data_IF_213582585631
#
_entry.id   IF_213582585631
#
_cell.length_a   1.000
_cell.length_b   1.000
_cell.length_c   1.000
_cell.angle_alpha   90.00
_cell.angle_beta   90.00
_cell.angle_gamma   90.00
#
_symmetry.space_group_name_H-M   'P 1'
#
loop_
_entity.id
_entity.type
_entity.pdbx_description
1 polymer ?
#
# COMPACT_ATOMS: atom_id res chain seq x y z
N UNK A 1 1.91 -3.53 65.73
CA UNK A 1 1.53 -3.02 64.48
C UNK A 1 2.01 -1.98 64.27
N UNK A 2 2.55 -1.00 64.16
CA UNK A 2 2.71 0.02 63.66
C UNK A 2 4.16 -0.42 62.37
N UNK A 3 5.11 -1.48 62.82
CA UNK A 3 6.68 -1.64 61.71
C UNK A 3 5.79 -2.54 60.41
N UNK A 4 5.06 -3.51 61.39
CA UNK A 4 4.24 -4.15 59.93
C UNK A 4 3.61 -3.30 58.64
N UNK A 5 2.96 -2.36 58.98
CA UNK A 5 2.23 -1.27 58.18
C UNK A 5 3.16 -1.18 57.38
N UNK A 6 3.99 -0.15 57.23
CA UNK A 6 5.07 0.58 57.01
C UNK A 6 6.01 -0.14 55.89
N UNK A 7 6.07 -1.46 56.14
CA UNK A 7 7.03 -2.37 55.20
C UNK A 7 5.80 -2.93 54.43
N UNK A 8 4.57 -3.36 54.21
CA UNK A 8 3.68 -3.61 53.10
C UNK A 8 3.35 -2.13 52.72
N UNK A 9 3.42 -1.03 52.82
CA UNK A 9 3.38 -0.01 52.08
C UNK A 9 4.69 0.34 51.42
N UNK A 10 6.03 0.04 51.57
CA UNK A 10 7.31 0.25 50.90
C UNK A 10 7.69 -0.79 50.15
N UNK A 11 6.69 -2.23 50.16
CA UNK A 11 6.71 -3.38 49.20
C UNK A 11 6.11 -3.07 48.28
N UNK A 12 4.74 -2.31 48.31
CA UNK A 12 3.56 -2.12 47.62
C UNK A 12 3.54 -0.56 46.79
N UNK A 13 4.69 -0.07 47.12
CA UNK A 13 5.15 1.66 46.53
C UNK A 13 6.35 0.61 45.35
N UNK A 14 7.37 -0.12 45.89
CA UNK A 14 8.33 -0.86 45.25
C UNK A 14 7.53 -1.39 43.74
N UNK A 15 6.50 -2.34 43.71
CA UNK A 15 5.64 -3.10 43.13
C UNK A 15 5.11 -1.92 41.95
N UNK A 16 4.91 -0.90 42.96
CA UNK A 16 3.95 0.49 41.48
C UNK A 16 4.81 1.21 40.87
N UNK A 17 6.16 0.75 41.28
CA UNK A 17 7.38 1.77 40.58
C UNK A 17 8.02 1.06 39.57
N UNK A 18 7.97 -0.47 39.73
CA UNK A 18 8.74 -1.80 38.66
C UNK A 18 7.46 -1.49 37.86
N UNK A 19 6.15 -1.83 37.63
CA UNK A 19 5.35 -1.44 36.41
C UNK A 19 5.85 -0.13 35.52
N UNK A 20 6.79 0.57 35.20
CA UNK A 20 6.64 1.67 34.30
C UNK A 20 7.83 1.50 33.97
N UNK A 21 7.84 0.58 33.19
CA UNK A 21 9.03 0.56 32.42
C UNK A 21 8.95 1.34 31.10
N UNK A 22 9.55 2.65 31.01
CA UNK A 22 9.33 3.38 29.83
C UNK A 22 9.83 2.11 28.59
N UNK A 23 8.62 2.21 27.56
CA UNK A 23 9.04 1.61 26.37
C UNK A 23 10.16 2.06 25.83
N UNK A 24 11.57 1.78 25.46
CA UNK A 24 12.15 2.30 24.82
C UNK A 24 11.35 2.17 23.57
N UNK A 25 11.09 3.37 22.42
CA UNK A 25 10.65 2.95 21.65
C UNK A 25 11.93 2.96 20.71
N UNK A 26 11.51 1.72 20.27
CA UNK A 26 12.84 1.82 18.83
C UNK A 26 12.58 2.56 17.35
N UNK A 27 13.56 2.50 17.07
CA UNK A 27 13.28 3.68 16.11
C UNK A 27 13.93 3.53 14.77
N UNK A 28 13.29 4.17 13.61
CA UNK A 28 14.34 3.69 12.34
C UNK A 28 15.05 4.86 11.68
N UNK A 29 16.21 4.28 11.14
CA UNK A 29 17.32 5.02 10.84
C UNK A 29 17.54 4.74 9.43
N UNK A 30 17.54 5.59 8.13
CA UNK A 30 17.91 4.97 7.25
C UNK A 30 18.79 6.23 6.14
N UNK A 31 20.26 5.91 6.00
CA UNK A 31 21.03 6.72 5.90
C UNK A 31 21.21 6.21 4.17
N UNK A 32 20.73 7.46 3.10
CA UNK A 32 21.32 7.31 1.92
C UNK A 32 22.63 8.36 1.36
N UNK A 33 23.66 7.49 1.06
CA UNK A 33 24.57 8.37 0.67
C UNK A 33 25.12 8.17 -1.25
N UNK A 34 25.64 9.56 -1.73
CA UNK A 34 25.88 9.41 -2.92
C UNK A 34 25.20 8.86 -4.05
N UNK A 35 23.61 8.73 -3.94
CA UNK A 35 22.66 8.11 -4.36
C UNK A 35 22.15 9.61 -5.14
N UNK A 36 22.31 10.07 -6.06
CA UNK A 36 21.92 11.32 -6.75
C UNK A 36 19.57 11.75 -6.67
N UNK A 37 19.87 11.78 -5.49
CA UNK A 37 18.78 11.62 -4.65
C UNK A 37 18.04 12.52 -4.12
N UNK A 38 18.98 14.15 -4.17
CA UNK A 38 18.76 15.59 -3.72
C UNK A 38 17.22 15.57 -4.41
N UNK A 39 16.06 16.04 -3.91
CA UNK A 39 14.73 15.86 -4.08
C UNK A 39 13.52 14.85 -4.52
N UNK A 40 13.68 13.45 -4.86
CA UNK A 40 13.25 12.43 -4.87
C UNK A 40 12.38 12.25 -4.03
N UNK A 41 11.05 12.11 -3.90
CA UNK A 41 9.91 11.74 -3.28
C UNK A 41 9.94 10.31 -2.65
N UNK A 42 10.05 9.19 -1.76
CA UNK A 42 10.16 8.08 -1.19
C UNK A 42 9.57 7.59 -0.57
N UNK A 43 9.09 6.35 -0.55
CA UNK A 43 7.66 5.70 0.00
C UNK A 43 8.31 4.38 0.79
N UNK A 44 7.44 4.67 2.24
CA UNK A 44 7.99 3.52 3.29
C UNK A 44 6.41 3.02 3.39
N UNK A 45 6.17 1.38 2.91
CA UNK A 45 5.56 0.69 2.80
C UNK A 45 5.99 -0.29 4.60
N UNK A 46 4.56 0.16 5.62
CA UNK A 46 4.99 -0.20 6.81
C UNK A 46 3.89 -1.68 6.46
N UNK A 47 4.43 -3.03 6.50
CA UNK A 47 3.61 -4.31 7.17
C UNK A 47 3.71 -4.61 8.52
N UNK A 48 2.40 -4.26 9.23
CA UNK A 48 2.62 -5.21 10.90
C UNK A 48 1.01 -6.00 11.21
N UNK A 49 1.12 -6.85 12.17
CA UNK A 49 0.08 -8.02 12.37
C UNK A 49 -1.41 -7.11 11.84
N UNK A 50 -1.50 -5.82 12.75
CA UNK A 50 -2.59 -5.53 12.31
C UNK A 50 -2.95 -3.81 11.85
N UNK A 51 -1.77 -3.34 11.21
CA UNK A 51 -1.47 -2.27 10.18
C UNK A 51 -1.00 -2.60 9.16
N UNK A 52 -1.47 -1.83 8.25
CA UNK A 52 -0.32 -1.34 7.10
C UNK A 52 -0.40 -0.08 6.44
N UNK A 53 0.62 0.65 6.24
CA UNK A 53 1.21 2.14 6.61
C UNK A 53 2.20 2.81 5.16
N UNK A 54 1.57 3.48 4.58
CA UNK A 54 2.25 4.12 3.58
C UNK A 54 2.53 5.32 3.96
N UNK A 55 3.75 6.06 4.05
CA UNK A 55 4.40 7.20 4.69
C UNK A 55 5.10 7.52 3.33
N UNK A 56 4.95 9.04 3.03
CA UNK A 56 5.50 9.91 2.00
C UNK A 56 6.84 10.18 3.06
N UNK A 57 8.09 10.08 2.53
CA UNK A 57 8.86 10.21 3.22
C UNK A 57 10.08 11.65 2.20
N UNK A 58 10.33 12.80 3.36
CA UNK A 58 11.34 13.46 2.53
C UNK A 58 13.35 13.14 2.77
N UNK A 59 13.51 13.10 1.62
CA UNK A 59 14.62 12.51 1.86
C UNK A 59 16.02 14.10 2.05
N UNK A 60 16.24 14.00 3.68
CA UNK A 60 17.40 15.24 3.81
C UNK A 60 18.02 15.79 2.69
N UNK A 61 18.44 17.05 2.89
CA UNK A 61 19.79 17.52 1.82
C UNK A 61 21.16 17.05 2.52
N UNK A 62 21.45 16.11 3.43
CA UNK A 62 22.26 15.00 3.54
C UNK A 62 21.77 13.91 3.35
N UNK A 63 20.87 13.29 2.75
CA UNK A 63 20.17 11.71 2.29
C UNK A 63 20.34 11.09 3.86
N UNK A 64 19.62 11.64 4.59
CA UNK A 64 19.19 11.12 5.59
C UNK A 64 17.73 11.22 5.80
N UNK A 65 17.13 9.90 5.63
CA UNK A 65 15.40 9.70 6.25
C UNK A 65 15.48 9.57 7.76
N UNK A 66 15.19 10.12 8.65
CA UNK A 66 14.78 10.22 9.82
C UNK A 66 12.90 10.04 10.32
N UNK A 67 12.91 8.47 10.45
CA UNK A 67 11.74 8.61 10.82
C UNK A 67 11.34 8.24 12.14
N UNK A 68 10.24 9.16 12.57
CA UNK A 68 9.95 9.61 14.03
C UNK A 68 9.18 8.49 14.36
N UNK A 69 8.23 7.93 14.02
CA UNK A 69 7.14 7.35 14.27
C UNK A 69 7.92 6.24 15.77
N UNK A 70 7.21 5.68 16.62
CA UNK A 70 7.67 4.92 17.46
C UNK A 70 7.02 3.19 16.54
N UNK A 71 7.98 2.35 16.27
CA UNK A 71 7.48 1.26 16.07
C UNK A 71 7.35 0.20 17.55
N UNK A 72 6.52 -0.86 17.04
CA UNK A 72 5.73 -1.63 17.92
C UNK A 72 6.53 -2.89 17.46
N UNK A 73 8.28 -3.11 17.65
CA UNK A 73 8.86 -4.38 16.62
C UNK A 73 8.18 -5.83 17.00
N UNK A 74 7.36 -5.88 18.27
CA UNK A 74 6.55 -7.15 18.10
C UNK A 74 5.18 -7.56 17.04
N UNK A 75 4.94 -6.40 16.60
CA UNK A 75 3.68 -6.27 15.91
C UNK A 75 4.21 -5.88 14.11
N UNK A 76 5.46 -5.49 13.80
CA UNK A 76 6.29 -5.74 12.91
C UNK A 76 6.67 -6.35 11.97
N UNK A 77 5.80 -6.45 10.84
CA UNK A 77 6.21 -7.85 10.30
C UNK A 77 7.49 -7.48 9.02
N UNK A 78 7.35 -6.50 8.20
CA UNK A 78 8.23 -5.85 7.33
C UNK A 78 8.03 -4.66 7.10
N UNK A 79 9.10 -3.70 7.01
CA UNK A 79 9.20 -2.66 6.10
C UNK A 79 9.89 -2.36 4.47
N UNK A 80 9.33 -1.79 3.91
CA UNK A 80 9.75 -1.81 2.57
C UNK A 80 9.85 -0.79 1.86
N UNK A 81 11.10 -0.08 1.32
CA UNK A 81 11.65 0.70 0.79
C UNK A 81 11.29 1.14 -0.85
N UNK A 82 10.48 2.29 -1.10
CA UNK A 82 10.36 2.72 -2.47
C UNK A 82 11.08 3.89 -3.12
N UNK A 83 11.28 3.85 -4.36
CA UNK A 83 11.87 5.54 -5.01
C UNK A 83 10.32 5.84 -5.45
N UNK A 84 10.31 7.07 -6.26
CA UNK A 84 9.60 8.16 -7.11
C UNK A 84 8.82 6.83 -8.13
N UNK A 85 9.57 6.30 -8.89
CA UNK A 85 9.43 5.34 -9.71
C UNK A 85 8.38 4.26 -9.68
N UNK A 86 8.12 3.84 -8.16
CA UNK A 86 7.60 2.78 -7.51
C UNK A 86 8.62 1.46 -7.53
N UNK A 87 9.90 1.69 -7.91
CA UNK A 87 10.79 0.16 -7.56
C UNK A 87 10.98 0.33 -6.46
N UNK A 88 11.18 -0.92 -5.88
CA UNK A 88 11.68 -0.91 -4.54
C UNK A 88 13.09 -0.88 -4.36
N UNK A 89 13.71 -0.20 -3.54
CA UNK A 89 14.99 0.12 -3.44
C UNK A 89 15.58 -0.92 -2.00
N UNK A 90 14.81 -1.12 -0.83
CA UNK A 90 15.19 -2.07 0.22
C UNK A 90 14.32 -2.45 1.34
N UNK A 91 14.27 -3.72 0.93
CA UNK A 91 13.64 -4.83 2.08
C UNK A 91 14.14 -4.89 3.11
N UNK A 92 13.53 -4.36 4.38
CA UNK A 92 13.61 -4.37 5.91
C UNK A 92 12.82 -5.04 6.41
N UNK A 93 13.40 -6.62 7.01
CA UNK A 93 12.40 -7.50 7.82
C UNK A 93 13.36 -7.26 9.61
N UNK A 94 12.23 -6.28 10.59
CA UNK A 94 12.78 -6.10 11.83
C UNK A 94 13.51 -7.41 12.82
N UNK A 95 14.42 -7.53 12.95
CA UNK A 95 14.99 -8.56 14.04
C UNK A 95 13.71 -7.77 15.76
N UNK A 96 13.59 -8.83 16.47
CA UNK A 96 12.48 -8.33 17.29
C UNK A 96 13.32 -7.79 18.30
N UNK A 97 14.94 -6.78 18.09
CA UNK A 97 15.33 -6.60 19.47
C UNK A 97 16.06 -4.88 19.04
N UNK A 98 16.27 -3.77 19.46
CA UNK A 98 16.94 -2.78 18.94
C UNK A 98 16.29 -1.97 17.96
N UNK A 99 17.12 -1.02 17.45
CA UNK A 99 16.96 0.13 16.47
C UNK A 99 17.32 -0.28 14.98
N UNK A 100 16.08 -0.20 13.98
CA UNK A 100 16.43 -0.73 12.51
C UNK A 100 17.33 0.53 11.77
N UNK A 101 18.68 0.01 11.86
CA UNK A 101 19.10 0.89 10.62
C UNK A 101 19.50 0.77 9.26
N UNK A 102 19.69 1.34 8.27
CA UNK A 102 20.04 0.74 6.44
C UNK A 102 21.09 2.47 6.46
N UNK A 103 22.38 1.87 5.87
CA UNK A 103 23.26 2.77 4.95
C UNK A 103 23.09 2.02 3.89
N UNK A 104 22.38 3.49 3.08
CA UNK A 104 22.97 2.89 1.24
C UNK A 104 23.69 3.74 0.72
N UNK A 105 24.86 3.39 0.25
CA UNK A 105 25.71 3.68 -0.40
C UNK A 105 25.24 3.12 -2.06
N UNK A 106 26.13 3.75 -3.32
CA UNK A 106 26.45 3.21 -4.56
C UNK A 106 26.89 1.87 -4.73
N UNK A 107 27.56 1.38 -4.18
CA UNK A 107 28.29 0.27 -3.84
C UNK A 107 28.19 -0.29 -2.58
N UNK A 108 27.07 -0.07 -1.36
CA UNK A 108 27.55 -1.16 -0.51
C UNK A 108 26.26 -1.04 0.20
N UNK A 109 24.90 -1.86 1.05
CA UNK A 109 24.56 -1.33 1.82
C UNK A 109 24.86 -2.09 2.86
N UNK A 110 24.55 -1.57 4.46
CA UNK A 110 24.95 -1.85 5.87
C UNK A 110 23.57 -1.48 6.45
N UNK A 111 23.21 -2.79 7.15
CA UNK A 111 21.80 -3.24 7.63
C UNK A 111 22.04 -3.56 9.31
N UNK A 112 21.72 -2.72 10.25
CA UNK A 112 21.76 -3.79 11.82
C UNK A 112 20.37 -3.31 12.11
N UNK A 113 20.07 -4.31 13.11
CA UNK A 113 18.45 -4.54 13.68
C UNK A 113 17.86 -5.68 12.54
N UNK A 114 18.18 -5.64 11.45
CA UNK A 114 17.38 -6.54 10.29
C UNK A 114 17.56 -8.27 10.19
N UNK A 115 16.75 -8.76 10.31
CA UNK A 115 17.07 -10.38 9.65
C UNK A 115 17.09 -10.69 8.12
N UNK A 116 18.04 -11.76 7.91
CA UNK A 116 17.93 -11.99 6.12
C UNK A 116 19.39 -11.46 5.54
N UNK A 117 19.61 -10.52 6.58
CA UNK A 117 20.75 -9.51 5.87
C UNK A 117 21.62 -10.32 5.04
N UNK A 118 22.28 -11.58 4.57
CA UNK A 118 23.04 -11.48 3.82
C UNK A 118 22.25 -11.74 2.42
N UNK A 119 21.17 -11.85 2.60
CA UNK A 119 19.93 -12.78 1.80
C UNK A 119 19.41 -10.74 0.64
N UNK A 120 19.11 -10.51 1.71
CA UNK A 120 19.21 -8.95 1.47
C UNK A 120 20.59 -8.21 0.46
N UNK A 121 21.61 -8.52 1.15
CA UNK A 121 22.68 -7.69 0.29
C UNK A 121 22.64 -8.46 -0.78
N UNK A 122 22.64 -9.88 -0.91
CA UNK A 122 22.89 -10.74 -2.19
C UNK A 122 22.28 -10.20 -3.36
N UNK A 123 21.24 -10.05 -2.67
CA UNK A 123 19.86 -9.39 -4.20
C UNK A 123 20.11 -7.72 -4.21
N UNK A 124 20.32 -6.89 -3.24
CA UNK A 124 20.80 -5.78 -3.63
C UNK A 124 21.75 -5.36 -5.06
N UNK A 125 23.28 -6.71 -4.19
CA UNK A 125 24.01 -6.46 -5.32
C UNK A 125 23.46 -6.87 -7.07
N UNK A 126 22.65 -8.29 -6.71
CA UNK A 126 22.30 -8.65 -8.32
C UNK A 126 21.20 -8.03 -8.70
N UNK A 127 20.52 -7.01 -8.25
CA UNK A 127 19.84 -5.78 -8.73
C UNK A 127 20.78 -5.00 -9.74
N UNK A 128 21.93 -4.14 -9.29
CA UNK A 128 22.10 -3.21 -9.91
C UNK A 128 23.32 -4.25 -10.79
N UNK A 129 22.94 -5.46 -10.88
CA UNK A 129 24.27 -5.81 -11.89
C UNK A 129 23.61 -6.33 -13.18
N UNK A 130 22.19 -6.55 -13.42
CA UNK A 130 21.34 -6.23 -14.53
C UNK A 130 20.40 -7.21 -13.97
N UNK A 131 19.19 -7.76 -15.38
CA UNK A 131 18.47 -8.80 -15.15
C UNK A 131 18.44 -10.00 -15.26
N UNK A 132 19.74 -10.12 -15.82
CA UNK A 132 20.27 -12.04 -15.83
C UNK A 132 20.72 -12.32 -14.54
N UNK A 133 21.37 -11.41 -13.74
CA UNK A 133 21.98 -12.00 -12.36
C UNK A 133 21.00 -11.83 -11.69
N UNK A 134 20.55 -10.62 -11.63
CA UNK A 134 19.13 -10.84 -10.70
C UNK A 134 18.14 -11.98 -10.35
N UNK A 135 17.89 -12.49 -12.14
CA UNK A 135 17.09 -13.84 -12.14
C UNK A 135 18.26 -14.72 -11.93
N UNK A 136 19.11 -15.10 -12.30
CA UNK A 136 19.76 -16.10 -11.88
C UNK A 136 20.13 -16.17 -9.89
N UNK A 137 20.10 -15.25 -9.32
CA UNK A 137 19.70 -14.85 -8.07
C UNK A 137 18.40 -15.51 -7.37
N UNK A 138 17.59 -14.90 -7.90
CA UNK A 138 16.20 -15.50 -7.94
C UNK A 138 16.14 -17.14 -7.80
N UNK A 139 16.68 -17.65 -8.75
CA UNK A 139 16.49 -18.57 -9.11
C UNK A 139 17.39 -19.44 -7.56
N UNK A 140 18.44 -19.46 -7.75
CA UNK A 140 19.14 -20.00 -6.56
C UNK A 140 18.87 -19.93 -5.07
N UNK A 141 17.82 -18.77 -4.93
CA UNK A 141 17.28 -18.33 -3.36
C UNK A 141 15.70 -18.20 -3.32
N UNK A 142 14.77 -19.33 -4.10
CA UNK A 142 13.60 -19.79 -3.93
C UNK A 142 12.92 -20.26 -2.61
N UNK A 143 14.08 -20.76 -1.86
CA UNK A 143 13.82 -21.33 -0.79
C UNK A 143 13.77 -20.53 0.29
N UNK A 144 13.98 -19.12 0.30
CA UNK A 144 14.06 -17.60 1.25
C UNK A 144 12.44 -17.27 1.44
N UNK A 145 12.66 -16.67 2.69
CA UNK A 145 11.19 -16.07 2.70
C UNK A 145 11.25 -14.73 2.03
N UNK A 146 12.02 -13.79 1.86
CA UNK A 146 12.14 -12.39 1.07
C UNK A 146 12.23 -12.81 -0.46
N UNK A 147 12.12 -14.28 -1.14
CA UNK A 147 12.24 -14.47 -2.06
C UNK A 147 10.72 -13.75 -2.99
N UNK A 148 10.05 -13.96 -2.58
CA UNK A 148 8.69 -13.24 -3.20
C UNK A 148 8.76 -12.16 -3.01
N UNK A 149 9.16 -11.11 -2.25
CA UNK A 149 9.16 -9.51 -2.17
C UNK A 149 10.13 -9.48 -3.70
N UNK A 150 11.24 -10.08 -3.23
CA UNK A 150 12.44 -9.91 -4.86
C UNK A 150 12.06 -9.97 -6.00
N UNK A 151 11.24 -11.18 -6.15
CA UNK A 151 10.84 -11.54 -7.47
C UNK A 151 9.47 -10.68 -8.17
N UNK A 152 8.92 -10.26 -6.82
CA UNK A 152 7.82 -9.10 -7.44
C UNK A 152 8.60 -7.67 -7.76
N UNK A 153 9.53 -7.35 -7.36
CA UNK A 153 10.68 -6.06 -7.48
C UNK A 153 11.12 -6.27 -8.85
N UNK A 154 11.23 -7.52 -9.23
CA UNK A 154 12.15 -8.18 -10.34
C UNK A 154 11.49 -7.80 -11.81
N UNK A 155 10.52 -8.53 -11.30
CA UNK A 155 8.54 -7.94 -12.51
C UNK A 155 8.95 -6.46 -12.89
N UNK A 156 8.31 -5.96 -11.83
CA UNK A 156 8.44 -4.29 -12.17
C UNK A 156 9.95 -3.68 -12.99
N UNK A 157 10.80 -4.56 -12.88
CA UNK A 157 12.20 -3.62 -13.36
C UNK A 157 12.26 -4.34 -14.54
N UNK A 158 11.42 -5.35 -15.16
CA UNK A 158 11.58 -5.81 -16.69
C UNK A 158 10.67 -5.17 -17.81
N UNK A 159 10.95 -3.82 -17.78
CA UNK A 159 10.43 -3.00 -18.38
C UNK A 159 10.48 -3.15 -20.29
N UNK A 160 11.37 -4.43 -20.36
CA UNK A 160 11.84 -5.16 -21.44
C UNK A 160 11.12 -6.21 -22.05
N UNK A 161 10.49 -7.13 -20.80
CA UNK A 161 10.01 -8.45 -21.00
C UNK A 161 10.55 -9.56 -21.60
N UNK A 162 11.91 -9.46 -21.44
CA UNK A 162 12.73 -10.05 -21.85
C UNK A 162 12.78 -11.57 -20.78
N UNK A 163 12.37 -11.26 -19.88
CA UNK A 163 12.51 -12.15 -18.49
C UNK A 163 11.75 -12.75 -18.47
N UNK A 164 10.45 -11.65 -18.26
CA UNK A 164 9.00 -12.06 -18.09
C UNK A 164 8.62 -13.26 -17.40
N UNK A 165 8.18 -14.23 -18.73
CA UNK A 165 7.96 -15.63 -18.50
C UNK A 165 8.27 -16.64 -17.32
N UNK A 166 9.62 -16.31 -17.26
CA UNK A 166 10.63 -17.04 -16.26
C UNK A 166 10.33 -16.65 -14.47
N UNK A 167 10.39 -15.06 -14.88
CA UNK A 167 9.86 -14.50 -13.57
C UNK A 167 8.51 -14.75 -13.02
N UNK A 168 7.41 -14.90 -13.36
CA UNK A 168 6.47 -15.21 -13.54
C UNK A 168 6.03 -16.75 -12.97
N UNK A 169 7.15 -17.63 -13.56
CA UNK A 169 7.06 -19.23 -13.20
C UNK A 169 7.62 -19.14 -11.97
N UNK A 170 8.74 -18.10 -11.40
CA UNK A 170 9.28 -18.42 -9.89
C UNK A 170 8.38 -17.36 -9.07
N UNK A 171 7.60 -16.44 -9.83
CA UNK A 171 6.60 -16.08 -8.50
C UNK A 171 5.40 -16.49 -8.38
N UNK A 172 4.96 -17.81 -9.51
CA UNK A 172 4.17 -18.50 -9.04
C UNK A 172 4.58 -19.50 -8.68
N UNK A 173 5.95 -20.09 -8.38
CA UNK A 173 6.15 -21.13 -7.50
C UNK A 173 6.13 -20.51 -5.67
N UNK A 174 6.75 -19.75 -5.85
CA UNK A 174 6.91 -18.96 -4.30
C UNK A 174 5.75 -18.54 -3.54
N UNK A 175 4.36 -18.03 -4.25
CA UNK A 175 3.14 -17.93 -4.06
C UNK A 175 2.84 -19.12 -3.44
N UNK A 176 2.95 -20.49 -3.28
CA UNK A 176 2.18 -21.34 -3.09
C UNK A 176 3.13 -21.92 -1.89
N UNK A 177 4.25 -21.46 -1.81
CA UNK A 177 5.40 -21.90 -0.55
C UNK A 177 5.21 -20.74 0.46
N UNK A 178 4.41 -18.96 -0.10
CA UNK A 178 4.99 -18.17 1.16
C UNK A 178 3.48 -17.38 0.74
N UNK A 179 2.64 -18.12 1.23
CA UNK A 179 1.00 -17.72 1.33
C UNK A 179 0.70 -16.55 2.32
N UNK A 180 1.16 -16.44 3.32
CA UNK A 180 0.91 -15.71 4.38
C UNK A 180 1.70 -14.69 4.09
N UNK A 181 2.91 -14.35 3.14
CA UNK A 181 3.21 -13.13 2.64
C UNK A 181 2.78 -12.58 1.37
N UNK A 182 2.21 -13.43 0.85
CA UNK A 182 1.43 -13.23 -0.17
C UNK A 182 0.02 -12.63 0.22
N UNK A 183 -0.59 -12.91 1.07
CA UNK A 183 -1.71 -12.23 1.81
C UNK A 183 -0.91 -10.99 2.62
N UNK A 184 -0.37 -11.17 2.74
CA UNK A 184 0.20 -10.03 3.68
C UNK A 184 1.03 -8.68 2.87
N UNK A 185 0.98 -8.75 1.90
CA UNK A 185 1.45 -8.06 0.49
C UNK A 185 0.03 -8.20 -0.49
N UNK A 186 -0.62 -8.44 0.14
CA UNK A 186 -1.89 -8.29 -0.89
C UNK A 186 -2.47 -9.35 -2.63
N UNK A 187 -0.89 -10.06 -1.97
CA UNK A 187 -1.02 -10.54 -3.73
C UNK A 187 -2.19 -11.66 -3.45
N UNK A 188 -2.89 -11.54 -3.33
CA UNK A 188 -3.94 -13.10 -3.72
C UNK A 188 -4.26 -12.93 -5.20
N UNK A 189 -4.29 -13.88 -6.08
CA UNK A 189 -4.49 -14.47 -7.11
C UNK A 189 -3.50 -14.58 -8.39
N UNK A 190 -2.02 -14.64 -7.57
CA UNK A 190 -0.88 -15.07 -9.30
C UNK A 190 -0.75 -16.99 -9.26
N UNK A 191 -1.14 -17.33 -7.68
CA UNK A 191 -0.98 -19.01 -7.66
C UNK A 191 -1.84 -19.77 -8.59
N UNK A 192 -2.94 -19.12 -8.90
CA UNK A 192 -4.03 -19.57 -10.00
C UNK A 192 -3.33 -19.18 -11.37
N UNK A 193 -3.28 -19.65 -12.25
CA UNK A 193 -3.04 -19.84 -13.84
C UNK A 193 -4.47 -18.96 -14.27
N UNK A 194 -5.29 -18.09 -13.82
CA UNK A 194 -6.40 -17.18 -14.14
C UNK A 194 -5.59 -15.89 -13.90
N UNK A 195 -5.12 -15.63 -15.46
CA UNK A 195 -4.45 -14.48 -16.53
C UNK A 195 -5.94 -13.76 -16.00
N UNK A 196 -5.79 -12.20 -15.69
CA UNK A 196 -6.86 -10.43 -15.92
C UNK A 196 -8.95 -11.23 -15.79
N UNK A 197 -8.29 -11.07 -14.48
CA UNK A 197 -9.76 -10.64 -13.58
C UNK A 197 -9.82 -9.60 -12.64
N UNK A 198 -9.58 -8.74 -12.45
CA UNK A 198 -9.19 -8.09 -11.32
C UNK A 198 -10.98 -7.60 -11.13
N UNK A 199 -11.03 -8.39 -9.64
CA UNK A 199 -12.70 -8.12 -9.53
C UNK A 199 -13.16 -7.39 -8.33
N UNK A 200 -13.90 -6.67 -8.27
CA UNK A 200 -14.62 -5.74 -7.30
C UNK A 200 -14.80 -6.89 -6.47
N UNK A 201 -14.84 -6.19 -4.79
CA UNK A 201 -15.39 -6.89 -3.43
C UNK A 201 -16.90 -6.92 -3.56
N UNK A 202 -17.53 -7.73 -2.99
CA UNK A 202 -19.30 -8.10 -2.97
C UNK A 202 -19.62 -6.94 -2.34
N UNK A 203 -19.24 -6.34 -1.57
CA UNK A 203 -19.78 -5.78 -0.64
C UNK A 203 -19.27 -4.29 0.09
N UNK A 204 -19.60 -2.98 0.24
CA UNK A 204 -19.07 -1.98 -0.50
C UNK A 204 -19.70 -1.27 1.72
N UNK A 205 -18.70 -0.83 2.34
CA UNK A 205 -19.54 0.33 3.46
C UNK A 205 -19.64 1.60 2.62
N UNK A 206 -20.68 2.13 3.60
CA UNK A 206 -21.14 3.75 3.00
C UNK A 206 -21.19 4.16 4.49
N UNK A 207 -20.26 5.45 4.04
CA UNK A 207 -20.13 6.72 4.81
C UNK A 207 -21.43 7.13 5.96
N UNK A 208 -22.07 7.03 7.36
CA UNK A 208 -22.68 6.98 7.59
C UNK A 208 -23.80 5.73 7.85
N UNK A 209 -23.25 4.75 7.54
CA UNK A 209 -24.21 3.50 7.45
C UNK A 209 -22.90 2.25 7.95
N UNK A 210 -23.80 1.65 9.23
CA UNK A 210 -23.27 0.86 9.74
C UNK A 210 -22.95 -0.37 9.03
N UNK A 211 -23.92 -0.76 7.96
CA UNK A 211 -23.88 -1.98 7.04
C UNK A 211 -23.06 -2.20 6.06
N UNK A 212 -22.71 -3.47 6.09
CA UNK A 212 -22.03 -3.08 4.31
C UNK A 212 -22.86 -3.61 3.56
N UNK A 213 -22.97 -2.76 2.33
CA UNK A 213 -24.24 -3.48 1.44
C UNK A 213 -23.60 -4.11 -0.39
N UNK A 214 -23.97 -5.07 -0.63
CA UNK A 214 -23.56 -5.95 -1.21
C UNK A 214 -23.68 -5.49 -3.00
N UNK A 215 -22.41 -5.51 -3.68
CA UNK A 215 -22.45 -5.15 -4.86
C UNK A 215 -23.73 -5.21 -5.86
N UNK A 216 -24.68 -6.43 -5.69
CA UNK A 216 -25.46 -6.32 -6.42
C UNK A 216 -26.51 -5.42 -6.16
N UNK A 217 -26.55 -4.89 -4.74
CA UNK A 217 -27.79 -3.63 -4.41
C UNK A 217 -27.21 -2.56 -4.59
N UNK A 218 -25.84 -2.18 -4.64
CA UNK A 218 -25.23 -0.96 -4.68
C UNK A 218 -25.63 -0.86 -6.62
N UNK A 219 -24.79 -1.50 -7.40
CA UNK A 219 -25.62 -1.34 -8.79
C UNK A 219 -26.41 -1.62 -8.90
N UNK A 220 -27.46 -2.18 -8.43
CA UNK A 220 -28.39 -2.32 -8.59
C UNK A 220 -28.85 -2.98 -10.63
N UNK A 221 -29.31 -2.25 -11.30
CA UNK A 221 -30.34 -2.37 -12.58
C UNK A 221 -29.40 -1.84 -13.65
N UNK A 222 -28.16 -1.41 -13.26
CA UNK A 222 -27.15 -0.28 -13.73
C UNK A 222 -26.27 -1.27 -14.55
N UNK A 223 -26.07 -1.12 -15.79
CA UNK A 223 -24.76 -1.46 -16.30
C UNK A 223 -22.91 -1.63 -15.69
N UNK A 224 -22.89 -0.23 -15.70
CA UNK A 224 -21.81 -0.06 -14.99
C UNK A 224 -21.93 1.08 -13.76
N UNK A 225 -20.42 1.11 -13.84
CA UNK A 225 -20.19 1.71 -11.87
C UNK A 225 -18.77 2.14 -12.24
N UNK A 226 -18.73 2.94 -11.43
CA UNK A 226 -17.36 3.92 -11.53
C UNK A 226 -16.68 3.62 -10.13
N UNK A 227 -16.08 3.14 -10.00
CA UNK A 227 -14.90 3.19 -8.46
C UNK A 227 -13.76 4.39 -8.86
N UNK A 228 -13.58 4.89 -7.81
CA UNK A 228 -12.46 6.37 -7.95
C UNK A 228 -11.87 5.97 -6.09
N UNK A 229 -10.48 5.59 -6.37
CA UNK A 229 -9.91 5.64 -5.58
C UNK A 229 -8.75 6.74 -5.65
N UNK A 230 -8.67 7.84 -4.30
CA UNK A 230 -8.14 9.09 -4.76
C UNK A 230 -7.98 9.82 -3.10
N UNK A 231 -6.87 10.55 -3.13
CA UNK A 231 -6.53 11.47 -2.20
C UNK A 231 -7.66 12.66 -1.93
N UNK A 232 -8.16 13.44 -1.67
CA UNK A 232 -8.69 14.48 -2.24
C UNK A 232 -7.45 15.94 -1.02
N UNK A 233 -7.23 16.89 -2.46
CA UNK A 233 -6.35 17.56 -2.00
C UNK A 233 -6.90 19.13 -1.21
N UNK A 234 -6.66 20.01 -0.76
CA UNK A 234 -6.61 21.15 -0.01
C UNK A 234 -8.18 22.08 -0.77
N UNK A 235 -9.15 22.14 0.23
CA UNK A 235 -10.38 22.53 -0.05
C UNK A 235 -10.12 24.13 -1.18
N UNK A 236 -9.32 24.78 -0.85
CA UNK A 236 -8.79 25.85 -1.54
C UNK A 236 -7.86 25.94 -2.42
N UNK A 237 -7.59 24.64 -3.28
CA UNK A 237 -6.72 24.40 -4.19
C UNK A 237 -6.74 24.16 -5.72
N UNK A 238 -6.68 24.63 -6.57
CA UNK A 238 -7.57 24.45 -7.71
C UNK A 238 -7.55 22.55 -8.68
N UNK A 239 -6.81 21.63 -7.87
CA UNK A 239 -7.09 20.23 -8.05
C UNK A 239 -7.97 20.22 -7.04
N UNK A 240 -8.70 20.46 -6.42
CA UNK A 240 -9.90 20.09 -5.82
C UNK A 240 -10.97 20.57 -6.33
N UNK A 241 -10.88 21.84 -6.73
CA UNK A 241 -11.94 22.08 -7.64
C UNK A 241 -12.41 21.38 -8.88
N UNK A 242 -10.86 20.83 -9.46
CA UNK A 242 -11.22 20.23 -10.87
C UNK A 242 -11.59 18.45 -10.22
N UNK A 243 -11.25 17.87 -8.81
CA UNK A 243 -11.69 16.99 -8.52
C UNK A 243 -13.15 16.63 -8.20
N UNK A 244 -13.98 17.75 -7.43
CA UNK A 244 -14.68 18.28 -7.51
C UNK A 244 -16.24 18.54 -8.53
N UNK A 245 -15.39 18.73 -9.81
CA UNK A 245 -16.10 19.26 -11.06
C UNK A 245 -16.06 17.79 -11.75
N UNK A 246 -15.54 17.14 -11.42
CA UNK A 246 -15.46 15.70 -11.94
C UNK A 246 -16.69 14.54 -11.26
N UNK A 247 -16.73 14.88 -9.80
CA UNK A 247 -17.78 14.07 -9.31
C UNK A 247 -19.12 14.36 -9.74
N UNK A 248 -19.18 16.11 -9.40
CA UNK A 248 -20.27 16.49 -10.42
C UNK A 248 -21.23 16.20 -11.76
N UNK A 249 -19.68 16.11 -12.49
CA UNK A 249 -20.00 15.54 -13.82
C UNK A 249 -20.20 13.77 -13.85
N UNK A 250 -19.73 13.08 -13.07
CA UNK A 250 -19.96 11.69 -13.00
C UNK A 250 -21.82 11.51 -12.74
N UNK A 251 -22.22 12.06 -11.56
CA UNK A 251 -23.53 12.48 -11.28
C UNK A 251 -24.55 12.88 -12.58
N UNK A 252 -24.18 14.30 -13.38
CA UNK A 252 -24.64 14.70 -14.75
C UNK A 252 -25.29 13.47 -15.50
N UNK A 253 -24.06 12.86 -15.94
CA UNK A 253 -24.07 11.26 -16.25
C UNK A 253 -24.86 10.64 -15.97
N UNK A 254 -25.54 10.80 -15.02
CA UNK A 254 -26.32 9.21 -14.43
C UNK A 254 -25.32 8.22 -13.71
N UNK A 255 -24.22 7.86 -13.89
CA UNK A 255 -23.41 7.06 -13.29
C UNK A 255 -23.47 7.10 -11.74
N UNK A 256 -23.49 5.74 -11.54
CA UNK A 256 -23.00 5.28 -10.41
C UNK A 256 -21.82 5.56 -9.74
N UNK A 257 -21.16 6.10 -8.98
CA UNK A 257 -19.61 6.34 -8.33
C UNK A 257 -19.81 5.55 -6.79
N UNK A 258 -19.00 4.59 -6.75
CA UNK A 258 -18.25 4.38 -5.45
C UNK A 258 -17.11 5.20 -5.36
N UNK A 259 -16.84 5.96 -4.09
CA UNK A 259 -15.74 6.92 -3.77
C UNK A 259 -14.58 6.30 -2.68
N UNK A 260 -13.98 5.58 -3.52
CA UNK A 260 -12.73 5.34 -1.96
C UNK A 260 -11.78 6.54 -1.74
N UNK A 261 -12.43 7.34 -0.40
CA UNK A 261 -11.42 8.44 -0.39
C UNK A 261 -10.44 8.20 0.81
N UNK A 262 -8.64 8.42 0.79
CA UNK A 262 -8.18 8.08 1.45
C UNK A 262 -8.16 9.94 2.52
N UNK A 263 -9.32 10.75 3.07
CA UNK A 263 -9.31 11.47 3.85
C UNK A 263 -10.02 11.02 5.16
N UNK A 264 -9.58 12.00 6.36
CA UNK A 264 -10.25 11.82 7.64
C UNK A 264 -12.22 11.91 7.54
N UNK A 265 -12.23 12.89 6.64
CA UNK A 265 -13.64 13.53 6.38
C UNK A 265 -13.96 13.56 5.32
N UNK A 266 -15.31 13.70 4.99
CA UNK A 266 -15.76 14.22 3.19
C UNK A 266 -15.52 15.65 3.89
N UNK A 267 -15.03 16.34 2.54
CA UNK A 267 -15.06 17.62 2.98
C UNK A 267 -16.16 18.36 2.58
N UNK A 268 -16.62 19.56 3.07
CA UNK A 268 -18.07 20.47 3.28
C UNK A 268 -18.56 20.76 1.78
N UNK A 269 -17.47 20.91 0.99
CA UNK A 269 -17.28 21.40 -0.65
C UNK A 269 -18.10 20.54 -1.38
N UNK A 270 -17.56 18.91 -0.86
CA UNK A 270 -17.93 17.41 -1.97
C UNK A 270 -19.70 17.17 -1.37
N UNK A 271 -20.65 17.48 -2.33
CA UNK A 271 -22.06 16.78 -2.57
C UNK A 271 -22.16 15.34 -3.01
N UNK A 272 -22.74 15.00 -1.79
CA UNK A 272 -23.59 13.53 -1.93
C UNK A 272 -24.31 13.29 -2.54
N UNK A 273 -23.79 13.50 -4.15
CA UNK A 273 -25.25 13.16 -5.32
C UNK A 273 -25.74 11.88 -5.40
N UNK A 274 -27.17 11.97 -5.89
CA UNK A 274 -27.88 11.15 -5.71
C UNK A 274 -27.45 9.41 -6.70
N UNK A 275 -26.18 9.91 -7.36
CA UNK A 275 -25.49 7.99 -7.72
C UNK A 275 -24.26 8.45 -6.75
N UNK A 276 -23.77 9.05 -5.92
CA UNK A 276 -22.33 9.04 -5.40
C UNK A 276 -22.63 8.05 -3.85
N UNK A 277 -21.79 7.52 -3.27
CA UNK A 277 -21.32 6.83 -2.15
C UNK A 277 -19.69 7.08 -2.03
N UNK A 278 -19.95 6.86 -1.36
CA UNK A 278 -18.53 7.47 -0.80
C UNK A 278 -17.75 6.41 1.01
N UNK A 279 -16.75 5.74 0.94
CA UNK A 279 -15.98 5.34 1.81
C UNK A 279 -14.74 6.06 2.55
N UNK A 280 -15.43 6.68 3.42
CA UNK A 280 -14.70 8.11 4.10
C UNK A 280 -14.92 7.74 5.94
N UNK A 281 -15.56 7.00 6.38
CA UNK A 281 -15.49 7.06 7.68
C UNK A 281 -14.57 5.97 8.26
N UNK A 282 -13.70 5.61 7.74
CA UNK A 282 -12.05 4.87 8.36
C UNK A 282 -11.09 5.04 6.65
N UNK A 283 -10.10 5.57 7.04
CA UNK A 283 -8.69 5.59 6.22
C UNK A 283 -8.38 4.28 6.59
N UNK A 284 -8.84 3.24 7.64
CA UNK A 284 -7.96 2.22 7.75
C UNK A 284 -8.68 1.52 6.27
N UNK A 285 -10.17 1.48 6.36
CA UNK A 285 -11.19 0.66 5.21
C UNK A 285 -10.92 1.08 4.07
N UNK A 286 -9.78 2.09 3.75
CA UNK A 286 -9.60 3.00 2.10
C UNK A 286 -8.20 2.25 2.38
N UNK A 287 -7.93 2.05 3.05
CA UNK A 287 -6.39 1.59 2.75
C UNK A 287 -6.66 -0.06 2.82
N UNK A 288 -7.47 -0.86 3.44
CA UNK A 288 -7.72 -2.95 3.31
C UNK A 288 -8.10 -2.34 1.79
N UNK A 289 -9.10 -1.09 1.64
CA UNK A 289 -9.41 -1.81 0.33
C UNK A 289 -8.70 -1.64 -1.39
N UNK A 290 -7.51 -0.71 -1.06
CA UNK A 290 -6.06 -0.36 -1.67
C UNK A 290 -5.40 -1.84 -1.99
N UNK A 291 -5.06 -2.21 -0.69
CA UNK A 291 -4.54 -3.21 -0.45
C UNK A 291 -5.32 -4.50 -0.93
N UNK A 292 -6.31 -4.69 -0.72
CA UNK A 292 -7.07 -6.36 -1.24
C UNK A 292 -7.81 -6.13 -2.81
N UNK A 293 -7.06 -4.99 -3.41
CA UNK A 293 -7.84 -4.45 -4.70
C UNK A 293 -6.20 -4.90 -5.32
N UNK A 294 -5.04 -4.69 -4.69
CA UNK A 294 -4.02 -4.31 -5.41
C UNK A 294 -3.43 -2.95 -6.51
N UNK A 295 -3.94 -1.92 -5.27
CA UNK A 295 -3.86 -0.77 -6.07
C UNK A 295 -2.83 0.22 -5.65
N UNK A 296 -1.74 0.63 -7.12
CA UNK A 296 -0.28 0.58 -6.46
C UNK A 296 0.25 1.60 -6.40
N UNK A 297 -0.77 2.55 -7.16
CA UNK A 297 -1.14 4.10 -7.31
C UNK A 297 -2.11 5.15 -7.17
N UNK A 298 -2.49 5.94 -6.65
CA UNK A 298 -3.73 7.11 -6.48
C UNK A 298 -3.30 8.71 -7.30
N UNK A 299 -3.83 9.18 -7.94
CA UNK A 299 -5.15 8.34 -7.94
C UNK A 299 -5.63 7.52 -9.22
N UNK A 300 -6.63 6.47 -8.85
CA UNK A 300 -7.02 5.53 -10.04
C UNK A 300 -8.48 5.31 -10.48
N UNK A 301 -8.96 5.25 -11.72
CA UNK A 301 -10.58 5.76 -11.65
C UNK A 301 -10.94 4.32 -12.79
N UNK A 302 -11.46 3.45 -12.06
CA UNK A 302 -11.74 1.96 -12.99
C UNK A 302 -13.42 1.97 -13.35
N UNK A 303 -13.75 1.96 -14.17
CA UNK A 303 -14.95 1.35 -14.74
C UNK A 303 -15.20 -0.28 -14.69
N UNK A 304 -16.37 -0.09 -14.01
CA UNK A 304 -16.54 -1.81 -13.42
C UNK A 304 -17.79 -1.98 -13.75
N UNK A 305 -18.39 -3.55 -14.27
CA UNK A 305 -19.54 -4.02 -14.86
C UNK A 305 -20.17 -4.48 -13.51
N UNK A 306 -21.54 -4.70 -13.99
CA UNK A 306 -22.55 -5.17 -13.67
C UNK A 306 -22.03 -7.00 -12.72
N UNK A 307 -21.08 -7.69 -13.59
CA UNK A 307 -20.47 -8.88 -13.10
C UNK A 307 -19.08 -8.65 -11.82
N UNK A 308 -18.95 -7.30 -11.53
CA UNK A 308 -18.10 -6.72 -10.96
C UNK A 308 -16.18 -7.11 -11.30
N UNK A 309 -16.19 -7.21 -12.90
CA UNK A 309 -14.94 -7.11 -14.00
C UNK A 309 -14.76 -5.44 -13.89
N UNK A 310 -13.44 -5.20 -13.80
CA UNK A 310 -12.78 -3.97 -14.15
C UNK A 310 -12.85 -4.44 -15.73
N UNK A 311 -13.51 -3.28 -16.44
CA UNK A 311 -13.27 -2.95 -18.00
C UNK A 311 -11.94 -2.63 -18.00
N UNK A 312 -11.90 -1.27 -17.37
CA UNK A 312 -10.47 -0.60 -17.55
C UNK A 312 -10.27 0.44 -16.63
N UNK A 313 -8.95 1.35 -16.33
CA UNK A 313 -8.72 1.85 -15.38
C UNK A 313 -7.96 3.07 -16.50
N UNK A 314 -7.82 4.37 -15.45
CA UNK A 314 -7.65 5.63 -15.83
C UNK A 314 -7.01 6.69 -14.65
N UNK A 315 -5.34 6.80 -14.88
CA UNK A 315 -5.01 7.69 -13.88
C UNK A 315 -5.20 9.46 -13.69
N UNK A 316 -6.35 9.55 -15.22
CA UNK A 316 -6.87 10.87 -15.32
C UNK A 316 -7.90 10.95 -15.79
N UNK A 317 -9.03 11.73 -14.86
CA UNK A 317 -10.34 11.84 -14.75
C UNK A 317 -11.18 12.02 -15.62
N UNK A 318 -10.64 13.38 -16.56
CA UNK A 318 -11.00 13.73 -17.81
C UNK A 318 -11.54 12.97 -19.22
N UNK A 319 -10.32 11.54 -19.27
CA UNK A 319 -10.37 10.83 -19.85
C UNK A 319 -11.41 9.84 -19.78
N UNK A 320 -11.35 9.79 -18.52
CA UNK A 320 -12.38 8.44 -18.03
C UNK A 320 -13.94 9.03 -18.78
N UNK A 321 -13.78 10.37 -17.91
CA UNK A 321 -15.42 11.16 -18.86
C UNK A 321 -15.66 11.49 -20.16
N UNK A 322 -14.74 11.35 -21.07
CA UNK A 322 -14.93 11.27 -22.53
C UNK A 322 -14.94 9.51 -23.04
N UNK A 323 -14.36 8.88 -22.11
CA UNK A 323 -14.52 7.92 -22.77
C UNK A 323 -16.15 7.33 -22.62
N UNK A 324 -16.72 7.44 -21.28
CA UNK A 324 -18.63 7.53 -20.68
C UNK A 324 -19.04 7.75 -21.78
N UNK A 325 -18.59 8.91 -21.72
CA UNK A 325 -19.40 10.57 -22.95
C UNK A 325 -19.42 9.33 -25.01
N UNK A 326 -18.36 8.78 -25.13
CA UNK A 326 -18.19 8.46 -26.34
C UNK A 326 -19.06 7.16 -26.57
N UNK A 327 -18.61 6.17 -25.18
CA UNK A 327 -19.46 4.98 -25.03
C UNK A 327 -21.03 5.62 -24.80
N UNK A 328 -21.79 6.46 -24.30
CA UNK A 328 -22.94 6.76 -24.38
C UNK A 328 -23.86 7.27 -25.62
N UNK A 329 -22.66 7.69 -26.46
CA UNK A 329 -23.00 8.58 -27.63
C UNK A 329 -23.42 7.61 -28.65
N UNK A 330 -22.42 5.92 -28.53
CA UNK A 330 -23.11 4.94 -29.42
C UNK A 330 -23.96 4.57 -29.39
N UNK A 331 -24.89 4.62 -28.56
CA UNK A 331 -26.23 4.12 -27.91
C UNK A 331 -26.38 3.24 -26.85
N UNK A 332 -25.05 2.82 -26.40
CA UNK A 332 -25.10 1.95 -25.23
C UNK A 332 -25.83 2.08 -23.62
N UNK A 333 -26.16 0.98 -23.10
CA UNK A 333 -26.63 2.02 -22.21
C UNK A 333 -25.72 1.81 -20.76
N UNK A 334 -26.01 2.80 -19.63
CA UNK A 334 -24.94 3.04 -18.84
C UNK A 334 -25.70 2.93 -17.19
N UNK A 335 -26.90 3.08 -17.99
CA UNK A 335 -27.70 3.36 -16.43
C UNK A 335 -28.48 2.28 -16.34
#
# INVERSE_FOLDING_TARGET
MRRATIWSTLLLIMVLVSCGGKKSHDHLFIDIKDIATEDSLWYLYTYGTHDITIDTISVSGKGRIDWDKALDLDTLDMLLLYDSEGLLQLPLLPSRTGNISAKISNNEVVLEGVQEVDSILSWYRAKEQGMEQLLSFLNQYQSNSIAFIMVSDAIQRDKGGECTEELVAIQSRLSNTYTDMVDLLGFSDIATGAADEQLVPYGFRIAGKEETKPFKELIGKRALMVINVMELTPEDSVAYMQQKKYLSRLDSLGLLSYNVLLNDELPKGIKKGANAHFLVDSIGYAVEYIRDNHIHHVPIYMLVDSTRQVWRTWEVADSLVQFIKEYKNVGRRVD
#
